data_IF_001769252602
#
_entry.id   IF_001769252602
#
_cell.length_a   1.000
_cell.length_b   1.000
_cell.length_c   1.000
_cell.angle_alpha   90.00
_cell.angle_beta   90.00
_cell.angle_gamma   90.00
#
_symmetry.space_group_name_H-M   'P 1'
#
loop_
_entity.id
_entity.type
_entity.pdbx_description
1 polymer ?
#
# COMPACT_ATOMS: atom_id res chain seq x y z
N UNK A 1 -11.25 -3.18 31.79
CA UNK A 1 -9.47 -3.89 31.75
C UNK A 1 -9.13 -3.68 30.34
N UNK A 2 -7.86 -3.23 30.33
CA UNK A 2 -7.13 -2.72 29.12
C UNK A 2 -6.80 -4.60 28.25
N UNK A 3 -7.15 -4.53 27.15
CA UNK A 3 -7.28 -6.40 26.81
C UNK A 3 -5.64 -5.90 26.40
N UNK A 4 -5.12 -7.22 26.82
CA UNK A 4 -3.60 -7.32 26.71
C UNK A 4 -3.26 -7.53 25.27
N UNK A 5 -2.14 -6.53 24.36
CA UNK A 5 -2.26 -7.16 22.86
C UNK A 5 -1.18 -8.05 23.32
N UNK A 6 -1.25 -9.51 22.63
CA UNK A 6 -0.08 -10.62 22.55
C UNK A 6 0.71 -10.51 21.15
N UNK A 7 1.65 -10.95 21.50
CA UNK A 7 2.42 -11.19 19.64
C UNK A 7 1.99 -12.32 18.66
N UNK A 8 1.46 -12.15 17.91
CA UNK A 8 0.80 -13.29 17.01
C UNK A 8 1.85 -13.37 15.68
N UNK A 9 1.93 -14.26 15.13
CA UNK A 9 2.44 -14.47 13.50
C UNK A 9 2.05 -13.43 13.18
N UNK A 10 0.40 -13.07 12.57
CA UNK A 10 -0.19 -12.34 11.69
C UNK A 10 -1.31 -11.30 12.78
N UNK A 11 -1.00 -9.96 12.33
CA UNK A 11 -1.94 -8.98 12.74
C UNK A 11 -2.56 -8.35 11.82
N UNK A 12 -4.35 -7.94 11.76
CA UNK A 12 -5.01 -7.59 10.84
C UNK A 12 -5.37 -6.09 11.81
N UNK A 13 -4.98 -4.66 11.53
CA UNK A 13 -5.22 -3.73 12.60
C UNK A 13 -6.42 -3.44 11.38
N UNK A 14 -7.94 -3.12 11.72
CA UNK A 14 -9.02 -2.46 11.05
C UNK A 14 -9.10 -0.93 11.67
N UNK A 15 -8.93 -0.01 10.67
CA UNK A 15 -9.26 1.47 10.94
C UNK A 15 -10.47 2.00 9.75
N UNK A 16 -10.97 2.89 10.37
CA UNK A 16 -11.64 3.21 9.71
C UNK A 16 -11.27 4.91 8.12
N UNK A 17 -11.62 4.37 7.20
CA UNK A 17 -11.76 5.07 5.62
C UNK A 17 -12.76 5.96 5.41
N UNK A 18 -12.58 7.25 5.66
CA UNK A 18 -13.52 8.16 5.80
C UNK A 18 -12.83 9.34 4.54
N UNK A 19 -13.84 9.97 4.43
CA UNK A 19 -12.84 11.51 3.63
C UNK A 19 -12.34 12.79 4.29
N UNK A 20 -12.56 12.38 5.60
CA UNK A 20 -11.82 13.53 6.37
C UNK A 20 -10.35 13.19 6.44
N UNK A 21 -10.66 11.65 7.16
CA UNK A 21 -9.33 11.20 7.28
C UNK A 21 -8.19 10.90 6.01
N UNK A 22 -8.84 10.75 4.63
CA UNK A 22 -8.19 10.73 3.38
C UNK A 22 -7.46 11.69 3.31
N UNK A 23 -7.48 13.44 3.92
CA UNK A 23 -7.50 14.64 4.04
C UNK A 23 -6.37 14.65 4.80
N UNK A 24 -6.78 13.67 6.31
CA UNK A 24 -5.57 13.95 6.77
C UNK A 24 -5.46 12.66 7.88
N UNK A 25 -4.50 11.90 7.77
CA UNK A 25 -4.09 10.57 8.14
C UNK A 25 -3.91 10.95 9.43
N UNK A 26 -3.31 11.91 9.94
CA UNK A 26 -2.70 12.36 11.28
C UNK A 26 -3.33 11.25 12.48
N UNK A 27 -4.43 11.25 12.90
CA UNK A 27 -5.03 10.51 13.78
C UNK A 27 -4.58 8.87 13.58
N UNK A 28 -4.54 8.54 12.38
CA UNK A 28 -4.37 7.00 12.47
C UNK A 28 -2.64 6.56 12.71
N UNK A 29 -1.59 7.24 12.75
CA UNK A 29 -0.58 7.34 13.09
C UNK A 29 -0.33 6.43 14.55
N UNK A 30 -1.39 7.03 15.72
CA UNK A 30 -1.33 6.42 17.08
C UNK A 30 -1.33 4.88 17.40
N UNK A 31 -2.99 4.61 17.06
CA UNK A 31 -2.53 3.20 16.48
C UNK A 31 -2.27 2.41 16.05
N UNK A 32 -1.79 2.62 14.73
CA UNK A 32 -0.18 1.85 14.03
C UNK A 32 1.08 2.18 14.05
N UNK A 33 1.35 3.36 15.27
CA UNK A 33 2.59 3.43 16.01
C UNK A 33 2.24 2.44 17.27
N UNK A 34 1.43 2.49 18.24
CA UNK A 34 1.05 1.37 19.06
C UNK A 34 0.80 0.20 18.91
N UNK A 35 0.44 0.01 17.91
CA UNK A 35 0.05 -1.70 17.85
C UNK A 35 0.75 -2.44 17.48
N UNK A 36 1.45 -2.21 16.14
CA UNK A 36 2.43 -3.22 15.68
C UNK A 36 3.90 -3.19 16.47
N UNK A 37 4.63 -2.65 17.03
CA UNK A 37 6.00 -3.10 17.63
C UNK A 37 5.31 -3.82 18.16
N UNK A 38 4.21 -4.42 18.97
CA UNK A 38 3.77 -5.80 19.96
C UNK A 38 2.84 -6.28 19.79
N UNK A 39 2.51 -6.81 18.27
CA UNK A 39 1.31 -7.33 17.69
C UNK A 39 2.02 -8.63 16.94
N UNK A 40 2.97 -8.11 16.49
CA UNK A 40 3.32 -8.93 14.73
C UNK A 40 4.80 -9.92 14.98
N UNK A 41 4.88 -10.96 13.88
CA UNK A 41 5.93 -11.83 14.51
C UNK A 41 6.33 -11.49 12.90
N UNK A 42 5.48 -11.93 11.83
CA UNK A 42 5.75 -12.38 10.25
C UNK A 42 5.18 -11.44 9.39
N UNK A 43 3.71 -10.70 9.84
CA UNK A 43 3.33 -9.79 8.93
C UNK A 43 2.35 -8.58 9.51
N UNK A 44 2.17 -7.97 9.25
CA UNK A 44 0.84 -6.62 10.03
C UNK A 44 0.72 -5.95 8.95
N UNK A 45 -0.98 -6.02 8.34
CA UNK A 45 -1.62 -5.70 7.50
C UNK A 45 -2.83 -4.67 8.00
N UNK A 46 -2.71 -3.48 7.35
CA UNK A 46 -3.76 -2.73 8.12
C UNK A 46 -4.70 -2.69 7.02
N UNK A 47 -6.30 -2.47 7.61
CA UNK A 47 -7.36 -2.84 6.79
C UNK A 47 -8.02 -1.58 6.84
N UNK A 48 -8.37 -0.51 5.53
CA UNK A 48 -9.29 0.25 5.58
C UNK A 48 -10.68 -0.49 5.42
N UNK A 49 -11.95 0.02 6.05
CA UNK A 49 -13.17 0.06 6.07
C UNK A 49 -13.68 1.41 5.98
N UNK A 50 -15.06 1.46 5.28
CA UNK A 50 -15.55 2.60 5.15
C UNK A 50 -16.84 2.51 6.06
N UNK A 51 -16.55 3.12 6.82
CA UNK A 51 -17.70 3.34 8.30
C UNK A 51 -19.31 3.16 7.60
N UNK A 52 -20.39 3.12 7.68
CA UNK A 52 -21.40 2.99 7.25
C UNK A 52 -21.97 4.45 7.71
N UNK A 53 -22.87 5.53 6.67
CA UNK A 53 -23.10 6.55 6.64
C UNK A 53 -22.01 7.90 6.47
N UNK A 54 -20.71 7.43 5.94
CA UNK A 54 -19.71 8.34 5.68
C UNK A 54 -19.68 8.66 4.27
N UNK A 55 -20.20 8.41 3.88
CA UNK A 55 -20.43 8.64 2.20
C UNK A 55 -22.47 9.12 1.89
N UNK A 56 -22.49 10.35 1.44
CA UNK A 56 -23.35 10.33 0.72
C UNK A 56 -23.62 10.99 -0.54
N UNK A 57 -24.15 10.04 -1.48
CA UNK A 57 -24.32 10.33 -2.87
C UNK A 57 -25.90 10.60 -3.53
N UNK A 58 -25.88 11.98 -4.17
CA UNK A 58 -27.40 12.12 -4.47
C UNK A 58 -27.90 11.02 -5.37
N UNK A 59 -26.89 10.01 -5.64
CA UNK A 59 -27.84 8.86 -6.47
C UNK A 59 -28.50 7.98 -5.35
N UNK A 60 -27.71 7.80 -4.07
CA UNK A 60 -28.29 6.96 -2.83
C UNK A 60 -29.64 7.30 -2.62
N UNK A 61 -30.13 8.76 -2.49
CA UNK A 61 -31.36 9.32 -2.26
C UNK A 61 -32.08 8.85 -2.91
N UNK A 62 -32.07 8.73 -4.61
CA UNK A 62 -33.12 7.72 -5.87
C UNK A 62 -33.01 6.88 -5.59
N UNK A 63 -31.86 5.67 -5.16
CA UNK A 63 -31.76 3.97 -4.89
C UNK A 63 -32.82 3.79 -3.54
N UNK A 64 -32.39 4.87 -2.76
CA UNK A 64 -33.46 4.22 -1.04
C UNK A 64 -34.86 4.78 -1.80
N UNK A 65 -35.46 5.22 -2.93
CA UNK A 65 -36.74 4.87 -3.30
C UNK A 65 -37.13 3.64 -3.95
N UNK A 66 -36.37 2.78 -4.41
CA UNK A 66 -36.52 1.61 -5.47
C UNK A 66 -36.53 0.41 -4.66
N UNK A 67 -35.76 0.47 -3.26
CA UNK A 67 -36.47 -1.11 -2.37
C UNK A 67 -35.42 -1.96 -3.01
N UNK A 68 -34.42 -1.51 -3.68
CA UNK A 68 -33.27 -2.31 -4.08
C UNK A 68 -32.08 -2.22 -2.50
N UNK A 69 -31.76 -3.36 -1.73
CA UNK A 69 -31.15 -3.22 -0.83
C UNK A 69 -29.43 -1.97 -1.42
N UNK A 70 -29.14 -1.47 -0.46
CA UNK A 70 -28.30 -0.67 -0.77
C UNK A 70 -27.00 -1.33 0.01
N UNK A 71 -26.40 -1.73 -1.14
CA UNK A 71 -25.15 -1.73 -1.26
C UNK A 71 -24.21 -0.46 -0.90
N UNK A 72 -23.80 -0.08 0.47
CA UNK A 72 -23.27 1.06 0.94
C UNK A 72 -21.76 0.82 -0.22
N UNK A 73 -21.63 1.92 -0.76
CA UNK A 73 -20.39 2.24 -1.34
C UNK A 73 -18.99 2.87 -1.11
N UNK A 74 -18.25 1.83 -1.25
CA UNK A 74 -17.13 1.72 -0.58
C UNK A 74 -15.89 3.18 -0.67
N UNK A 75 -15.76 3.81 -0.30
CA UNK A 75 -14.53 5.33 -0.53
C UNK A 75 -13.35 4.78 -1.62
N UNK A 76 -12.91 3.66 -1.12
CA UNK A 76 -11.62 3.17 -2.24
C UNK A 76 -12.26 3.01 -3.63
N UNK A 77 -13.28 1.96 -3.58
CA UNK A 77 -13.95 2.39 -5.23
C UNK A 77 -14.93 3.09 -5.82
N UNK A 78 -15.22 4.29 -5.20
CA UNK A 78 -15.41 5.97 -5.19
C UNK A 78 -14.38 6.36 -6.04
N UNK A 79 -13.26 6.17 -5.53
CA UNK A 79 -11.58 7.21 -5.72
C UNK A 79 -11.24 5.87 -6.66
N UNK A 80 -11.39 4.65 -7.12
CA UNK A 80 -11.05 4.07 -8.43
C UNK A 80 -11.98 4.07 -9.85
N UNK A 81 -13.16 5.27 -9.78
CA UNK A 81 -13.92 6.08 -11.00
C UNK A 81 -13.30 6.96 -11.50
N UNK A 82 -12.20 7.91 -10.89
CA UNK A 82 -11.42 8.82 -11.26
C UNK A 82 -9.98 8.81 -10.79
N UNK A 83 -9.34 7.68 -11.00
CA UNK A 83 -7.95 7.55 -10.38
C UNK A 83 -7.25 8.06 -11.17
N UNK A 84 -7.23 9.59 -11.85
CA UNK A 84 -6.45 10.37 -11.81
C UNK A 84 -6.63 11.43 -11.42
N UNK A 85 -7.24 11.67 -10.79
CA UNK A 85 -8.09 13.03 -10.02
C UNK A 85 -7.92 12.64 -8.74
N UNK A 86 -7.83 11.37 -8.00
CA UNK A 86 -7.65 10.72 -7.18
C UNK A 86 -6.65 10.33 -6.56
N UNK A 87 -5.65 10.41 -7.91
CA UNK A 87 -4.05 10.20 -7.54
C UNK A 87 -3.78 10.78 -6.17
N UNK A 88 -3.34 11.91 -6.41
CA UNK A 88 -2.37 12.97 -5.37
C UNK A 88 -3.13 12.56 -3.96
N UNK A 89 -4.56 12.34 -3.50
CA UNK A 89 -5.23 12.49 -2.90
C UNK A 89 -5.07 11.16 -1.72
N UNK A 90 -5.17 9.84 -2.96
CA UNK A 90 -4.83 8.59 -2.13
C UNK A 90 -2.95 8.34 -2.28
N UNK A 91 -2.30 8.50 -3.06
CA UNK A 91 -0.67 9.06 -3.17
C UNK A 91 -0.60 9.56 -1.20
N UNK A 92 -1.02 10.89 -1.16
CA UNK A 92 -0.91 11.47 -0.17
C UNK A 92 -1.01 10.54 0.97
N UNK A 93 -2.42 9.87 1.35
CA UNK A 93 -2.68 9.46 2.62
C UNK A 93 -2.59 8.08 2.01
N UNK A 94 -1.93 7.01 1.33
CA UNK A 94 -1.02 5.71 1.14
C UNK A 94 0.68 6.28 1.98
N UNK A 95 1.09 7.24 1.40
CA UNK A 95 2.66 7.77 1.79
C UNK A 95 2.17 7.96 3.82
N UNK A 96 1.65 8.79 3.94
CA UNK A 96 1.77 8.99 5.21
C UNK A 96 1.34 7.60 6.06
N UNK A 97 0.27 6.88 5.53
CA UNK A 97 0.40 5.23 6.64
C UNK A 97 1.38 4.54 6.10
N UNK A 98 2.14 3.86 5.48
CA UNK A 98 3.40 3.53 5.04
C UNK A 98 4.44 4.24 5.62
N UNK A 99 4.73 5.65 5.68
CA UNK A 99 5.19 6.30 6.56
C UNK A 99 5.43 6.14 8.35
N UNK A 100 4.00 5.64 8.58
CA UNK A 100 4.12 4.90 10.01
C UNK A 100 4.30 3.58 10.14
N UNK A 101 3.94 3.17 9.25
CA UNK A 101 4.33 1.32 9.12
C UNK A 101 5.86 1.25 9.41
N UNK A 102 6.75 2.13 8.46
CA UNK A 102 8.21 2.06 8.83
C UNK A 102 8.84 2.51 9.68
N UNK A 103 7.87 3.52 10.29
CA UNK A 103 8.27 4.38 11.59
C UNK A 103 8.56 3.45 12.77
N UNK A 104 7.17 2.57 12.86
CA UNK A 104 7.25 1.39 13.49
C UNK A 104 7.69 0.09 13.61
N UNK A 105 8.24 -0.25 12.37
CA UNK A 105 9.12 -1.15 12.05
C UNK A 105 10.26 -1.15 12.63
N UNK A 106 10.93 0.29 12.53
CA UNK A 106 12.19 0.87 12.89
C UNK A 106 12.00 0.86 14.45
N UNK A 107 11.26 1.28 14.66
CA UNK A 107 10.84 1.19 16.81
C UNK A 107 11.09 0.24 16.97
N UNK A 108 10.87 -0.93 16.92
CA UNK A 108 10.64 -2.23 17.05
C UNK A 108 11.83 -3.02 16.85
N UNK A 109 12.48 -2.77 15.43
CA UNK A 109 13.70 -3.13 15.52
C UNK A 109 13.71 -4.38 14.19
N UNK A 110 12.26 -4.34 13.81
CA UNK A 110 11.51 -5.61 12.58
C UNK A 110 11.70 -4.87 11.93
N UNK A 111 12.53 -4.75 10.63
CA UNK A 111 12.26 -3.96 10.04
C UNK A 111 12.18 -4.73 8.64
N UNK A 112 11.95 -5.91 8.59
CA UNK A 112 11.64 -7.45 7.60
C UNK A 112 10.37 -7.53 7.91
N UNK A 113 9.45 -6.98 8.49
CA UNK A 113 8.59 -7.45 9.13
C UNK A 113 7.46 -7.27 7.44
N UNK A 114 6.84 -7.61 6.77
CA UNK A 114 5.66 -7.84 6.15
C UNK A 114 4.73 -6.80 6.39
N UNK A 115 4.62 -5.68 5.63
CA UNK A 115 3.60 -4.71 6.33
C UNK A 115 2.95 -4.27 4.93
N UNK A 116 1.30 -4.22 4.72
CA UNK A 116 0.25 -4.22 3.95
C UNK A 116 -0.30 -3.26 4.11
N UNK A 117 -0.97 -2.30 3.25
CA UNK A 117 -1.89 -1.54 3.43
C UNK A 117 -3.69 -2.59 2.48
N UNK A 118 -4.67 -2.49 2.75
CA UNK A 118 -5.41 -2.72 2.26
C UNK A 118 -7.16 -2.25 1.96
N UNK A 119 -8.22 -1.93 1.26
CA UNK A 119 -9.40 -1.20 1.84
C UNK A 119 -10.17 -2.10 1.19
N UNK A 120 -11.06 -1.79 1.97
CA UNK A 120 -12.43 -2.04 1.52
C UNK A 120 -12.92 -1.93 0.06
N UNK A 121 -13.39 -2.31 -0.67
CA UNK A 121 -13.88 -2.31 -2.28
C UNK A 121 -12.02 -2.28 -2.85
N UNK A 122 -11.26 -2.85 -2.59
CA UNK A 122 -10.84 -3.21 -3.72
C UNK A 122 -11.32 -4.58 -4.52
N UNK A 123 -10.77 -4.51 -5.39
CA UNK A 123 -10.87 -5.80 -6.45
C UNK A 123 -10.27 -7.27 -5.60
N UNK A 124 -10.89 -7.95 -5.49
CA UNK A 124 -10.46 -9.47 -5.35
C UNK A 124 -10.91 -10.10 -3.85
N UNK A 125 -10.45 -11.11 -3.47
CA UNK A 125 -10.91 -11.82 -2.25
C UNK A 125 -10.73 -11.50 -1.00
N UNK A 126 -11.15 -11.23 -0.19
CA UNK A 126 -10.95 -10.31 0.74
C UNK A 126 -9.88 -11.66 1.92
N UNK A 127 -10.26 -13.00 1.88
CA UNK A 127 -8.97 -13.87 2.54
C UNK A 127 -7.91 -13.53 1.88
N UNK A 128 -7.48 -13.38 0.23
CA UNK A 128 -6.06 -13.57 -0.13
C UNK A 128 -5.90 -12.18 -0.19
N UNK A 129 -6.15 -11.39 0.25
CA UNK A 129 -5.41 -9.95 1.10
C UNK A 129 -5.17 -10.51 2.19
N UNK A 130 -5.80 -10.88 3.32
CA UNK A 130 -5.62 -11.15 4.68
C UNK A 130 -4.81 -11.90 5.54
N UNK A 131 -5.52 -13.51 4.57
CA UNK A 131 -4.40 -14.59 5.10
C UNK A 131 -2.85 -14.66 4.10
N UNK A 132 -1.61 -14.42 5.39
CA UNK A 132 0.21 -14.86 4.85
C UNK A 132 0.29 -16.10 4.34
N UNK A 133 -0.18 -16.97 5.58
CA UNK A 133 0.06 -18.41 5.94
C UNK A 133 -0.38 -19.27 4.69
N UNK A 134 0.09 -20.32 4.81
CA UNK A 134 -0.62 -21.92 4.07
C UNK A 134 -0.73 -22.74 5.02
N UNK A 135 0.10 -22.84 6.63
CA UNK A 135 -0.47 -23.74 7.48
C UNK A 135 -1.53 -23.43 8.21
N UNK A 136 -1.94 -24.22 8.79
CA UNK A 136 -3.22 -24.01 9.55
C UNK A 136 -2.66 -23.82 11.28
N UNK A 137 -1.17 -24.05 11.76
CA UNK A 137 -0.88 -23.98 12.61
C UNK A 137 -0.48 -22.33 12.96
N UNK A 138 -0.93 -21.15 12.05
CA UNK A 138 -0.25 -19.81 12.13
C UNK A 138 -1.57 -18.91 12.81
N UNK A 139 -0.79 -18.24 13.91
CA UNK A 139 -1.40 -17.49 14.86
C UNK A 139 -2.03 -16.08 13.99
N UNK A 140 -3.76 -15.63 14.61
CA UNK A 140 -4.11 -14.13 13.55
C UNK A 140 -4.83 -13.80 14.73
N UNK A 141 -4.27 -12.17 14.71
CA UNK A 141 -5.12 -11.62 15.20
C UNK A 141 -5.58 -10.50 14.61
N UNK A 142 -7.19 -10.39 15.00
CA UNK A 142 -7.60 -9.20 14.43
C UNK A 142 -7.78 -7.92 15.31
N UNK A 143 -7.43 -7.16 15.27
CA UNK A 143 -7.47 -5.54 15.90
C UNK A 143 -8.51 -4.55 15.70
N UNK A 144 -9.50 -3.88 16.03
CA UNK A 144 -10.15 -3.49 15.54
C UNK A 144 -10.34 -2.38 16.57
N UNK A 145 -10.60 -0.89 15.83
CA UNK A 145 -11.01 0.35 16.61
C UNK A 145 -12.13 0.51 16.97
N UNK A 146 -12.47 0.84 18.95
CA UNK A 146 -13.66 1.19 19.21
C UNK A 146 -13.95 1.99 18.46
N UNK A 147 -15.78 2.42 18.19
CA UNK A 147 -16.56 3.33 17.49
C UNK A 147 -16.54 2.87 15.95
N UNK A 148 -15.29 2.36 15.15
CA UNK A 148 -15.36 1.13 13.78
C UNK A 148 -16.83 0.30 14.12
N UNK A 149 -18.41 0.80 13.44
CA UNK A 149 -19.41 0.32 13.20
C UNK A 149 -18.59 -1.21 12.91
N UNK A 150 -19.77 -2.16 13.50
CA UNK A 150 -19.60 -3.65 12.58
C UNK A 150 -19.96 -4.07 11.44
N UNK A 151 -19.68 -3.43 10.60
CA UNK A 151 -19.95 -3.65 9.07
C UNK A 151 -20.12 -5.18 8.75
N UNK A 152 -20.87 -5.40 7.82
CA UNK A 152 -20.50 -6.59 7.30
C UNK A 152 -19.62 -7.46 7.32
N UNK A 153 -18.27 -6.79 7.34
CA UNK A 153 -17.06 -7.04 6.97
C UNK A 153 -16.47 -7.94 8.04
N UNK A 154 -16.86 -7.05 9.29
CA UNK A 154 -16.36 -7.97 10.47
C UNK A 154 -17.11 -9.18 10.75
N UNK A 155 -18.12 -9.93 10.39
CA UNK A 155 -19.22 -11.06 10.06
C UNK A 155 -18.28 -11.97 9.01
N UNK A 156 -17.95 -10.91 7.68
CA UNK A 156 -17.32 -11.88 6.96
C UNK A 156 -15.64 -12.85 7.27
N UNK A 157 -15.00 -11.48 8.33
CA UNK A 157 -13.81 -12.02 8.74
C UNK A 157 -13.75 -12.92 9.39
N UNK A 158 -14.65 -13.47 10.31
CA UNK A 158 -15.07 -14.56 11.09
C UNK A 158 -15.22 -15.68 10.29
N UNK A 159 -15.60 -15.38 8.87
CA UNK A 159 -15.57 -16.98 8.09
C UNK A 159 -14.17 -17.07 7.24
N UNK A 160 -13.51 -16.30 7.21
CA UNK A 160 -12.15 -16.23 6.77
C UNK A 160 -11.20 -16.71 7.07
N UNK A 161 -11.00 -15.69 8.55
CA UNK A 161 -9.96 -16.04 9.44
C UNK A 161 -9.42 -17.43 10.24
N UNK A 162 -8.78 -18.30 9.71
CA UNK A 162 -8.55 -19.49 10.89
C UNK A 162 -8.91 -19.39 12.16
N UNK A 163 -9.53 -20.63 12.73
CA UNK A 163 -9.90 -20.16 13.80
C UNK A 163 -9.45 -21.27 14.70
N UNK A 164 -8.50 -21.03 16.19
CA UNK A 164 -8.95 -19.97 16.56
C UNK A 164 -8.23 -18.69 16.59
N UNK A 165 -8.90 -17.18 16.38
CA UNK A 165 -7.79 -16.18 16.18
C UNK A 165 -8.01 -15.32 17.43
N UNK A 166 -7.38 -14.06 17.88
CA UNK A 166 -7.61 -13.15 18.97
C UNK A 166 -8.69 -12.03 18.38
N UNK A 167 -9.77 -11.71 18.57
CA UNK A 167 -10.30 -10.10 18.36
C UNK A 167 -9.76 -9.25 19.69
N UNK A 168 -9.30 -8.00 19.39
CA UNK A 168 -9.35 -7.22 20.29
C UNK A 168 -10.10 -5.78 19.62
N UNK A 169 -10.66 -5.14 20.71
CA UNK A 169 -11.61 -3.67 20.17
C UNK A 169 -10.55 -2.65 21.72
N UNK A 170 -9.70 -1.85 20.60
CA UNK A 170 -9.12 -0.77 21.49
C UNK A 170 -9.55 0.37 21.10
N UNK A 171 -9.90 1.40 22.33
CA UNK A 171 -10.18 2.82 22.27
C UNK A 171 -8.94 3.92 21.61
N UNK A 172 -9.62 4.47 20.58
CA UNK A 172 -8.63 5.76 20.18
C UNK A 172 -9.98 6.56 20.05
N UNK A 173 -10.10 7.67 20.81
CA UNK A 173 -10.80 8.74 20.95
C UNK A 173 -10.63 9.85 19.95
N UNK A 174 -9.83 10.03 18.96
CA UNK A 174 -9.31 11.21 18.13
C UNK A 174 -10.55 10.15 16.21
N UNK A 175 -10.24 9.13 16.38
CA UNK A 175 -10.70 8.62 15.54
C UNK A 175 -12.52 8.38 15.93
N UNK A 176 -12.91 8.39 16.80
CA UNK A 176 -14.49 8.56 17.08
C UNK A 176 -14.91 9.78 16.92
N UNK A 177 -14.15 10.91 16.80
CA UNK A 177 -14.12 12.40 16.84
C UNK A 177 -14.62 12.65 15.31
N UNK A 178 -14.18 12.23 14.41
CA UNK A 178 -14.24 11.64 12.45
C UNK A 178 -15.82 11.87 12.35
N UNK A 179 -16.48 12.66 12.80
CA UNK A 179 -18.31 12.14 12.39
C UNK A 179 -17.76 12.60 10.54
N UNK A 180 -18.52 11.83 9.46
CA UNK A 180 -17.93 12.12 8.27
C UNK A 180 -18.93 13.33 7.64
N UNK A 181 -18.12 14.13 7.28
CA UNK A 181 -18.85 15.32 5.93
C UNK A 181 -19.05 14.00 4.62
N UNK A 182 -20.21 14.66 4.41
CA UNK A 182 -20.36 14.20 3.04
C UNK A 182 -19.31 14.33 2.00
N UNK A 183 -18.69 13.32 1.32
CA UNK A 183 -17.93 13.06 0.10
C UNK A 183 -18.86 13.46 -1.32
N UNK A 184 -18.87 14.75 -1.55
CA UNK A 184 -19.76 14.96 -2.70
C UNK A 184 -18.50 14.66 -4.03
N UNK A 185 -18.59 13.72 -4.97
CA UNK A 185 -18.24 13.35 -5.87
C UNK A 185 -18.77 14.26 -6.93
N UNK A 186 -18.09 15.33 -7.88
CA UNK A 186 -18.66 16.27 -8.49
C UNK A 186 -18.30 15.13 -10.11
N UNK A 187 -19.05 14.34 -10.50
CA UNK A 187 -19.57 13.69 -11.72
C UNK A 187 -19.15 14.29 -13.12
N UNK A 188 -18.70 15.38 -12.73
CA UNK A 188 -18.43 16.13 -14.70
C UNK A 188 -16.59 15.41 -14.92
N UNK A 189 -16.78 14.56 -15.52
CA UNK A 189 -15.55 14.55 -16.34
C UNK A 189 -14.78 13.24 -16.09
N UNK A 190 -15.93 11.92 -16.00
CA UNK A 190 -14.90 10.87 -15.73
C UNK A 190 -13.55 10.58 -16.54
N UNK A 191 -12.52 10.64 -15.74
CA UNK A 191 -10.78 10.37 -16.25
C UNK A 191 -11.11 9.01 -15.82
N UNK A 192 -11.57 8.04 -16.71
CA UNK A 192 -11.28 6.65 -16.32
C UNK A 192 -9.30 6.36 -15.87
N UNK A 193 -9.03 5.63 -15.67
CA UNK A 193 -7.81 4.87 -15.17
C UNK A 193 -7.44 4.71 -16.65
N UNK A 194 -5.64 4.32 -16.91
CA UNK A 194 -5.16 4.25 -17.89
C UNK A 194 -5.94 2.54 -19.00
N UNK A 195 -5.35 2.06 -19.61
CA UNK A 195 -5.63 0.93 -20.28
C UNK A 195 -4.25 0.48 -19.87
N UNK A 196 -3.12 0.51 -20.12
CA UNK A 196 -1.69 -0.05 -19.75
C UNK A 196 -0.59 0.85 -19.04
N UNK A 197 -0.69 0.68 -18.05
CA UNK A 197 0.49 1.61 -17.20
C UNK A 197 1.82 0.67 -17.06
N UNK A 198 3.05 1.57 -16.52
CA UNK A 198 3.92 0.98 -16.27
C UNK A 198 4.74 1.54 -15.13
N UNK A 199 5.50 0.87 -14.40
CA UNK A 199 6.42 1.37 -13.56
C UNK A 199 7.65 -0.45 -13.41
N UNK A 200 9.07 0.45 -12.79
CA UNK A 200 9.98 -0.06 -12.90
C UNK A 200 10.53 0.50 -11.50
N UNK A 201 11.18 -0.91 -11.03
CA UNK A 201 12.59 -0.66 -9.89
C UNK A 201 13.26 -1.89 -9.74
N UNK A 202 13.68 -1.85 -8.33
CA UNK A 202 15.08 -3.10 -7.91
C UNK A 202 14.09 -4.43 -7.58
N UNK A 203 12.90 -3.45 -6.48
CA UNK A 203 12.20 -4.49 -5.72
C UNK A 203 12.74 -5.37 -5.04
N UNK A 204 14.24 -5.00 -4.39
CA UNK A 204 14.79 -5.73 -3.31
C UNK A 204 14.55 -5.73 -1.88
N UNK A 205 13.92 -6.78 -1.31
CA UNK A 205 13.10 -6.85 0.29
C UNK A 205 12.03 -5.67 -0.25
N UNK A 206 10.88 -6.12 -0.71
CA UNK A 206 9.50 -5.69 -1.00
C UNK A 206 9.58 -4.56 0.76
N UNK A 207 9.93 -3.48 0.33
CA UNK A 207 9.80 -2.52 1.59
C UNK A 207 8.45 -1.35 1.39
N UNK A 208 7.82 -0.87 2.56
CA UNK A 208 6.63 0.46 2.14
C UNK A 208 6.78 1.15 0.99
N UNK A 209 7.89 1.57 0.77
CA UNK A 209 7.78 2.66 -0.53
C UNK A 209 7.85 1.92 -1.78
N UNK A 210 8.11 0.52 -2.02
CA UNK A 210 8.03 -0.58 -3.00
C UNK A 210 6.39 -0.48 -3.04
N UNK A 211 5.79 -1.01 -2.16
CA UNK A 211 4.49 -1.30 -2.22
C UNK A 211 3.49 -0.01 -2.21
N UNK A 212 4.08 1.23 -2.02
CA UNK A 212 3.05 1.97 -2.08
C UNK A 212 3.27 2.76 -3.49
N UNK A 213 4.34 2.19 -4.34
CA UNK A 213 4.84 2.32 -5.83
C UNK A 213 3.45 1.32 -6.57
N UNK A 214 3.98 0.50 -6.20
CA UNK A 214 3.27 -0.47 -6.91
C UNK A 214 1.37 -0.63 -7.01
N UNK A 215 0.94 -0.53 -5.29
CA UNK A 215 -0.25 0.21 -5.36
C UNK A 215 -0.95 1.19 -5.90
N UNK A 216 -0.13 2.17 -5.89
CA UNK A 216 -0.50 3.42 -7.00
C UNK A 216 -0.31 3.05 -8.19
N UNK A 217 0.39 2.10 -9.21
CA UNK A 217 0.51 1.83 -9.97
C UNK A 217 -0.37 1.09 -10.39
N UNK A 218 -1.07 0.10 -9.59
CA UNK A 218 -1.71 -0.80 -9.70
C UNK A 218 -3.53 0.18 -10.08
N UNK A 219 -3.67 1.26 -8.84
CA UNK A 219 -5.16 1.83 -8.53
C UNK A 219 -4.76 3.13 -10.12
N UNK A 220 -4.11 3.23 -10.60
CA UNK A 220 -4.36 3.67 -12.17
C UNK A 220 -4.69 2.67 -13.57
N UNK A 221 -4.23 1.55 -12.95
CA UNK A 221 -4.05 0.80 -14.35
C UNK A 221 -5.77 0.15 -14.41
N UNK A 222 -6.50 -0.06 -15.79
CA UNK A 222 -7.71 -0.54 -16.38
C UNK A 222 -7.45 -1.85 -16.77
N UNK A 223 -6.30 -2.46 -17.29
CA UNK A 223 -6.25 -3.53 -18.22
C UNK A 223 -4.69 -4.38 -17.66
N UNK A 224 -4.40 -3.43 -18.24
CA UNK A 224 -2.45 -4.14 -17.33
C UNK A 224 -1.70 -3.52 -16.84
N UNK A 225 -0.67 -3.79 -16.29
CA UNK A 225 -0.15 -3.40 -15.43
C UNK A 225 1.53 -4.15 -15.32
N UNK A 226 2.38 -3.38 -16.11
CA UNK A 226 3.65 -3.71 -16.35
C UNK A 226 4.57 -3.20 -15.23
N UNK A 227 5.16 -4.35 -14.92
CA UNK A 227 6.36 -4.35 -13.59
C UNK A 227 7.90 -4.46 -14.30
N UNK A 228 8.36 -3.93 -14.77
CA UNK A 228 9.82 -3.87 -15.11
C UNK A 228 10.73 -4.04 -13.65
N UNK A 229 11.22 -4.92 -13.52
CA UNK A 229 12.20 -5.65 -12.79
C UNK A 229 13.76 -5.64 -12.82
N UNK A 230 14.62 -4.94 -11.97
CA UNK A 230 15.79 -5.18 -12.86
C UNK A 230 16.51 -6.31 -12.49
N UNK A 231 17.02 -6.71 -13.67
CA UNK A 231 18.13 -7.71 -14.00
C UNK A 231 19.40 -7.45 -12.51
N UNK A 232 19.97 -8.74 -12.29
CA UNK A 232 20.99 -8.62 -11.05
C UNK A 232 22.55 -8.19 -11.70
N UNK A 233 22.72 -8.34 -12.90
CA UNK A 233 23.79 -7.33 -13.48
C UNK A 233 23.78 -6.07 -13.12
N UNK A 234 22.45 -5.62 -13.84
CA UNK A 234 22.27 -3.96 -13.44
C UNK A 234 22.46 -3.66 -12.05
N UNK A 235 23.15 -4.41 -10.82
CA UNK A 235 22.78 -4.13 -9.64
C UNK A 235 24.15 -4.45 -9.03
N UNK A 236 25.17 -4.71 -9.59
CA UNK A 236 26.91 -4.64 -9.40
C UNK A 236 27.23 -3.58 -8.19
N UNK A 237 26.57 -2.20 -8.99
CA UNK A 237 27.23 -0.66 -8.31
C UNK A 237 26.31 -0.69 -7.07
N UNK A 238 25.55 -0.90 -6.69
CA UNK A 238 24.42 -0.83 -5.45
C UNK A 238 25.61 -1.09 -3.79
N UNK A 239 25.16 -0.36 -2.56
CA UNK A 239 25.54 -0.51 -1.74
C UNK A 239 25.09 -1.65 -1.49
N UNK A 240 26.50 -2.62 -0.80
CA UNK A 240 25.87 -4.40 -0.29
C UNK A 240 24.95 -4.88 -1.20
N UNK A 241 25.91 -5.07 -2.57
CA UNK A 241 25.07 -5.79 -4.02
C UNK A 241 25.00 -7.38 -3.26
N UNK A 242 25.87 -7.87 -2.90
CA UNK A 242 26.26 -9.05 -2.03
C UNK A 242 24.56 -9.62 -0.98
N UNK A 243 23.76 -8.40 -0.60
CA UNK A 243 22.49 -8.78 0.46
C UNK A 243 21.62 -8.75 -0.38
N UNK A 244 21.49 -8.37 -1.85
CA UNK A 244 20.58 -7.97 -2.87
C UNK A 244 20.27 -9.51 -2.89
N UNK A 245 18.54 -8.99 -2.80
CA UNK A 245 17.69 -10.33 -3.09
C UNK A 245 17.86 -10.88 -4.45
N UNK A 246 17.94 -12.20 -4.92
CA UNK A 246 17.82 -12.59 -5.97
C UNK A 246 17.04 -12.35 -6.98
N UNK A 247 17.23 -12.35 -8.23
CA UNK A 247 15.86 -11.37 -9.64
C UNK A 247 14.49 -12.81 -9.02
N UNK A 248 14.64 -14.21 -8.97
CA UNK A 248 13.40 -14.89 -8.67
C UNK A 248 12.77 -14.52 -7.20
N UNK A 249 13.25 -14.26 -6.26
CA UNK A 249 12.74 -13.43 -4.76
C UNK A 249 11.97 -12.04 -4.93
N UNK A 250 12.73 -11.44 -6.20
CA UNK A 250 11.69 -10.05 -6.49
C UNK A 250 10.70 -10.33 -7.38
N UNK A 251 10.79 -11.17 -7.91
CA UNK A 251 9.59 -11.22 -9.11
C UNK A 251 8.36 -11.69 -7.92
N UNK A 252 8.96 -12.80 -7.14
CA UNK A 252 7.71 -14.08 -6.30
C UNK A 252 7.39 -12.53 -5.47
N UNK A 253 8.29 -11.69 -4.83
CA UNK A 253 7.48 -10.80 -4.12
C UNK A 253 6.70 -9.82 -4.24
N UNK A 254 6.67 -9.02 -5.85
CA UNK A 254 6.14 -8.36 -6.57
C UNK A 254 4.77 -8.93 -6.69
N UNK A 255 4.79 -10.15 -7.33
CA UNK A 255 3.66 -10.90 -7.94
C UNK A 255 2.61 -10.82 -6.50
N UNK A 256 3.44 -11.59 -5.64
CA UNK A 256 2.73 -12.24 -4.24
C UNK A 256 1.47 -10.41 -4.27
N UNK A 257 2.22 -9.41 -3.69
CA UNK A 257 1.70 -8.31 -3.48
C UNK A 257 0.68 -7.98 -4.48
N UNK A 258 1.32 -7.78 -5.65
CA UNK A 258 0.14 -7.44 -6.71
C UNK A 258 -1.02 -8.54 -6.91
N UNK A 259 -0.90 -9.47 -6.93
CA UNK A 259 -2.05 -10.51 -6.46
C UNK A 259 -2.93 -10.43 -5.40
N UNK A 260 -2.73 -9.86 -4.48
CA UNK A 260 -3.69 -9.37 -3.33
C UNK A 260 -4.51 -8.40 -3.35
N UNK A 261 -3.55 -7.41 -4.39
CA UNK A 261 -4.66 -5.80 -4.65
C UNK A 261 -5.78 -6.41 -5.53
N UNK A 262 -6.01 -7.41 -6.40
CA UNK A 262 -6.99 -7.23 -7.12
C UNK A 262 -7.58 -8.77 -7.40
N UNK A 263 -8.32 -8.97 -8.56
CA UNK A 263 -9.27 -10.11 -8.24
C UNK A 263 -8.46 -10.69 -10.05
N UNK A 264 -7.78 -10.31 -10.90
CA UNK A 264 -7.11 -10.85 -11.95
C UNK A 264 -7.88 -10.15 -12.84
N UNK A 265 -8.25 -9.21 -12.10
CA UNK A 265 -9.51 -8.49 -13.89
C UNK A 265 -8.52 -7.45 -14.20
N UNK A 266 -7.20 -7.37 -13.78
CA UNK A 266 -5.73 -6.17 -14.62
C UNK A 266 -4.80 -7.31 -14.82
N UNK A 267 -4.78 -7.84 -16.00
CA UNK A 267 -3.71 -8.19 -16.52
C UNK A 267 -1.87 -7.83 -15.82
N UNK A 268 -1.36 -8.43 -14.80
CA UNK A 268 0.20 -8.60 -14.60
C UNK A 268 1.18 -8.70 -15.20
N UNK A 269 2.11 -7.75 -15.62
CA UNK A 269 3.07 -8.14 -16.55
C UNK A 269 4.62 -8.27 -15.87
N UNK A 270 4.72 -8.83 -14.78
CA UNK A 270 6.19 -8.59 -14.13
C UNK A 270 7.09 -9.08 -14.98
N UNK A 271 7.88 -8.55 -15.52
CA UNK A 271 9.16 -8.75 -16.74
C UNK A 271 10.00 -8.88 -16.00
N UNK A 272 11.31 -9.28 -15.94
CA UNK A 272 13.07 -8.54 -15.90
C UNK A 272 12.66 -7.81 -17.17
N UNK A 273 13.89 -6.56 -16.50
CA UNK A 273 14.42 -5.57 -17.70
C UNK A 273 15.89 -5.71 -17.70
N UNK A 274 16.94 -5.40 -18.35
CA UNK A 274 18.12 -5.23 -19.15
C UNK A 274 18.63 -4.11 -18.76
N UNK A 275 17.58 -2.93 -18.86
CA UNK A 275 18.23 -1.14 -19.07
C UNK A 275 16.96 -0.35 -18.54
N UNK A 276 17.30 0.47 -18.11
CA UNK A 276 15.77 1.45 -17.41
C UNK A 276 15.16 1.80 -18.55
N UNK A 277 14.81 1.19 -19.35
CA UNK A 277 14.02 1.87 -20.58
C UNK A 277 12.34 0.28 -20.37
N UNK A 278 12.82 -0.79 -19.94
CA UNK A 278 12.35 -1.84 -20.43
C UNK A 278 11.32 -1.35 -22.07
N UNK A 279 10.25 -2.68 -21.29
CA UNK A 279 9.20 -2.38 -22.63
C UNK A 279 8.64 -1.10 -23.05
N UNK A 280 9.29 -0.20 -21.92
CA UNK A 280 7.96 1.49 -22.61
C UNK A 280 8.50 1.92 -23.18
N UNK A 281 10.32 1.41 -23.75
CA UNK A 281 11.04 1.97 -24.92
C UNK A 281 9.65 2.06 -26.48
N UNK A 282 9.37 0.73 -25.97
CA UNK A 282 8.92 0.41 -27.85
C UNK A 282 7.36 -0.03 -27.85
N UNK A 283 6.57 -0.32 -26.86
CA UNK A 283 5.78 -0.38 -26.43
C UNK A 283 4.26 0.48 -26.70
N UNK A 284 3.61 0.91 -27.72
CA UNK A 284 2.99 1.68 -28.24
C UNK A 284 1.85 1.54 -27.34
N UNK A 285 1.05 0.44 -26.60
CA UNK A 285 0.00 0.22 -25.85
C UNK A 285 0.35 1.17 -24.56
N UNK A 286 1.38 1.74 -24.03
CA UNK A 286 1.60 2.00 -22.31
C UNK A 286 1.06 3.66 -22.61
N UNK A 287 0.41 3.88 -21.78
CA UNK A 287 -0.14 5.50 -21.59
C UNK A 287 0.30 6.40 -20.32
N UNK A 288 0.46 5.98 -19.36
CA UNK A 288 1.24 6.50 -18.12
C UNK A 288 2.46 5.68 -17.12
N UNK A 289 3.24 6.21 -16.80
CA UNK A 289 4.37 5.67 -16.05
C UNK A 289 4.51 6.15 -14.74
N UNK A 290 4.42 5.18 -14.08
CA UNK A 290 4.51 5.57 -12.50
C UNK A 290 6.54 5.58 -12.21
N UNK A 291 6.54 6.81 -11.52
CA UNK A 291 8.10 6.55 -10.94
C UNK A 291 7.83 7.61 -9.73
N UNK A 292 9.24 7.36 -8.81
CA UNK A 292 9.62 8.12 -8.08
C UNK A 292 10.30 9.29 -8.18
N UNK A 293 10.20 10.46 -7.26
CA UNK A 293 11.10 11.48 -7.53
C UNK A 293 12.84 11.48 -7.75
N UNK A 294 13.24 10.11 -7.42
CA UNK A 294 14.36 9.71 -7.61
C UNK A 294 14.96 9.20 -8.97
N UNK A 295 13.53 8.26 -10.08
CA UNK A 295 13.61 8.16 -10.97
C UNK A 295 12.99 8.57 -11.89
N UNK A 296 12.71 10.17 -11.45
CA UNK A 296 11.80 11.00 -12.80
C UNK A 296 12.66 11.58 -13.35
N UNK A 297 13.87 11.62 -13.42
CA UNK A 297 14.89 11.76 -14.74
C UNK A 297 14.77 10.75 -15.46
N UNK A 298 14.57 9.69 -15.16
CA UNK A 298 14.53 8.37 -15.91
C UNK A 298 12.80 8.12 -17.03
N UNK A 299 11.39 8.73 -16.42
CA UNK A 299 10.94 8.70 -16.66
C UNK A 299 10.98 9.91 -18.03
N UNK A 300 11.92 10.91 -17.82
CA UNK A 300 11.44 12.19 -18.76
C UNK A 300 12.72 11.76 -20.09
N UNK A 301 13.68 10.62 -19.84
CA UNK A 301 14.07 10.12 -20.47
C UNK A 301 13.57 9.12 -21.40
N UNK A 302 12.79 8.64 -20.98
CA UNK A 302 12.05 7.65 -21.34
C UNK A 302 11.02 8.15 -22.53
N UNK A 303 10.25 9.53 -22.39
CA UNK A 303 9.31 9.94 -23.41
C UNK A 303 10.07 11.32 -24.05
N UNK A 304 12.05 10.97 -24.07
CA UNK A 304 12.42 11.70 -24.80
C UNK A 304 12.75 10.63 -26.44
N UNK A 305 13.05 9.76 -25.79
CA UNK A 305 13.05 8.41 -26.83
C UNK A 305 12.27 7.45 -27.33
N UNK A 306 11.21 7.86 -26.38
CA UNK A 306 9.65 7.70 -27.28
C UNK A 306 9.21 8.51 -28.61
N UNK A 307 9.21 9.60 -28.16
CA UNK A 307 9.38 10.82 -29.38
C UNK A 307 10.49 10.98 -30.15
N UNK A 308 11.63 10.64 -30.10
CA UNK A 308 12.54 10.38 -31.53
C UNK A 308 12.21 8.54 -32.15
N UNK A 309 11.58 8.16 -31.73
CA UNK A 309 11.05 6.74 -32.10
C UNK A 309 9.54 7.02 -32.86
N UNK A 310 9.07 8.31 -32.73
CA UNK A 310 7.29 8.42 -33.63
C UNK A 310 6.32 7.95 -32.68
N UNK A 311 6.52 7.38 -30.80
CA UNK A 311 5.64 6.90 -30.25
C UNK A 311 5.14 8.27 -29.06
N UNK A 312 4.14 8.26 -28.85
CA UNK A 312 2.98 9.05 -27.87
C UNK A 312 4.08 8.88 -26.41
N UNK A 313 4.10 10.43 -25.70
CA UNK A 313 4.80 10.44 -24.51
C UNK A 313 4.07 9.72 -23.58
N UNK A 314 4.53 8.92 -22.74
CA UNK A 314 3.53 8.53 -21.16
C UNK A 314 3.13 9.84 -20.01
N UNK A 315 2.35 9.83 -20.01
CA UNK A 315 1.59 10.52 -18.72
C UNK A 315 2.42 10.27 -17.48
N UNK A 316 3.61 10.84 -16.80
CA UNK A 316 4.03 10.64 -15.57
C UNK A 316 3.79 10.86 -14.09
N UNK A 317 3.18 9.88 -13.40
CA UNK A 317 2.63 10.10 -12.18
C UNK A 317 4.35 9.86 -11.24
N UNK A 318 4.40 10.97 -10.63
CA UNK A 318 5.40 11.22 -9.77
C UNK A 318 4.99 10.92 -8.64
N UNK A 319 5.65 9.98 -7.58
CA UNK A 319 4.73 9.00 -6.31
C UNK A 319 6.58 9.84 -5.09
N UNK A 320 5.52 10.33 -4.52
CA UNK A 320 6.57 11.62 -3.31
C UNK A 320 6.37 10.37 -1.91
N UNK A 321 8.03 10.01 -1.73
CA UNK A 321 8.24 9.04 -0.28
C UNK A 321 8.20 10.24 0.66
N UNK A 322 7.02 10.80 1.36
CA UNK A 322 6.83 11.38 2.02
C UNK A 322 8.27 11.65 3.15
N UNK A 323 9.00 10.33 3.13
CA UNK A 323 10.29 10.56 4.07
C UNK A 323 10.81 11.96 4.48
N UNK A 324 10.89 12.87 3.72
CA UNK A 324 11.79 13.54 3.25
C UNK A 324 10.75 14.95 4.08
N UNK A 325 9.50 14.96 4.15
CA UNK A 325 8.79 16.09 4.43
C UNK A 325 7.84 15.82 5.69
N UNK A 326 8.26 14.59 6.13
CA UNK A 326 7.42 13.87 7.01
C UNK A 326 6.74 14.83 8.34
N UNK A 327 6.02 15.07 8.65
CA UNK A 327 4.85 16.09 9.82
C UNK A 327 5.78 15.64 11.03
N UNK A 328 5.75 16.98 11.65
CA UNK A 328 6.87 17.92 12.73
C UNK A 328 6.89 16.92 14.10
N UNK A 329 5.45 16.10 13.93
CA UNK A 329 5.66 15.37 14.91
C UNK A 329 6.53 13.55 15.26
N UNK A 330 6.32 13.64 13.90
CA UNK A 330 7.21 12.00 13.46
C UNK A 330 8.89 12.07 14.06
N UNK A 331 9.33 14.05 13.32
CA UNK A 331 10.51 14.47 14.05
C UNK A 331 10.88 15.12 15.18
N UNK A 332 10.05 14.95 15.92
CA UNK A 332 9.88 15.45 17.55
C UNK A 332 10.44 14.10 18.72
N UNK A 333 10.27 13.02 17.94
CA UNK A 333 10.27 11.58 18.79
C UNK A 333 11.50 11.34 18.41
N UNK A 334 12.57 11.74 17.28
CA UNK A 334 13.71 11.30 16.44
C UNK A 334 14.60 11.98 16.51
N UNK A 335 16.27 11.26 16.77
CA UNK A 335 17.12 11.88 16.26
C UNK A 335 17.56 12.41 14.97
N UNK A 336 17.65 13.33 14.47
CA UNK A 336 18.06 13.71 12.95
C UNK A 336 19.38 12.62 12.61
N UNK A 337 19.98 11.93 13.19
CA UNK A 337 21.31 11.14 12.73
C UNK A 337 20.45 9.81 12.27
N UNK A 338 19.08 9.13 13.56
CA UNK A 338 18.25 7.95 13.15
C UNK A 338 17.12 8.81 11.73
N UNK A 339 16.87 9.48 11.44
CA UNK A 339 15.91 10.39 10.53
C UNK A 339 16.60 9.89 9.18
N UNK A 340 18.35 10.12 9.13
CA UNK A 340 18.99 9.36 7.81
C UNK A 340 19.27 8.46 7.73
N UNK A 341 19.50 7.67 8.90
CA UNK A 341 19.14 5.85 8.52
C UNK A 341 17.80 5.10 8.35
N UNK A 342 16.93 6.21 8.51
CA UNK A 342 15.21 5.85 8.50
C UNK A 342 15.14 6.23 6.75
N UNK A 343 15.80 6.49 6.07
CA UNK A 343 15.20 6.91 4.80
C UNK A 343 15.06 5.52 4.14
N UNK A 344 13.41 5.76 3.64
CA UNK A 344 12.72 4.56 3.20
C UNK A 344 13.43 4.19 1.63
N UNK A 345 14.14 2.80 1.76
CA UNK A 345 14.63 2.23 0.85
C UNK A 345 15.44 1.45 1.16
N UNK A 346 16.00 0.67 -0.17
CA UNK A 346 16.11 -0.55 0.05
C UNK A 346 17.53 -0.69 0.48
N UNK A 347 18.51 0.46 0.41
CA UNK A 347 20.19 0.70 0.83
C UNK A 347 19.89 0.51 1.97
N UNK A 348 18.91 1.44 3.24
CA UNK A 348 18.23 1.33 4.66
C UNK A 348 18.57 -0.44 5.25
N UNK A 349 17.65 -0.54 4.34
CA UNK A 349 17.17 -2.34 4.96
C UNK A 349 18.39 -3.14 4.79
N UNK A 350 19.25 -2.79 3.70
CA UNK A 350 20.65 -3.36 3.76
C UNK A 350 21.90 -3.29 4.34
N UNK A 351 21.83 -2.12 4.50
CA UNK A 351 22.53 -1.51 5.64
C UNK A 351 22.26 -2.11 7.44
N UNK A 352 21.26 -2.30 7.69
CA UNK A 352 19.99 -2.71 9.06
C UNK A 352 21.18 -4.38 8.90
N UNK A 353 20.62 -4.90 7.97
CA UNK A 353 20.95 -6.72 7.51
C UNK A 353 22.64 -6.78 7.49
N UNK A 354 23.60 -5.94 7.45
CA UNK A 354 25.12 -6.07 7.41
C UNK A 354 25.79 -5.31 8.76
N UNK A 355 25.05 -4.22 9.10
CA UNK A 355 25.22 -4.38 10.50
C UNK A 355 24.38 -5.04 12.02
N UNK A 356 24.15 -6.24 11.33
CA UNK A 356 23.45 -7.42 12.30
C UNK A 356 24.38 -8.58 12.07
N UNK A 357 25.42 -8.45 11.36
CA UNK A 357 25.30 -9.80 10.38
C UNK A 357 24.26 -11.03 10.02
N UNK A 358 25.01 -11.84 9.14
CA UNK A 358 24.49 -12.60 8.39
C UNK A 358 23.83 -13.72 9.21
N UNK A 359 23.94 -13.53 10.58
CA UNK A 359 23.58 -15.12 11.60
C UNK A 359 22.25 -15.69 11.72
N UNK A 360 21.02 -14.25 11.39
CA UNK A 360 19.44 -14.73 11.64
C UNK A 360 18.90 -14.79 10.25
N UNK A 361 19.55 -15.07 9.21
CA UNK A 361 19.18 -14.85 8.16
C UNK A 361 17.85 -15.94 7.54
N UNK A 362 18.17 -16.71 8.13
CA UNK A 362 16.91 -17.98 7.64
C UNK A 362 16.40 -18.70 8.83
N UNK A 363 15.24 -17.97 9.33
CA UNK A 363 14.32 -18.49 10.28
C UNK A 363 13.00 -18.48 10.06
#
# INVERSE_FOLDING_TARGET
MTSKIDLQDHTILVLPFTPSLLRDPSPLYSPILDVLPRSSKKSFTVFFSTPAGSISSEQSAIQSISGVGSNQEQLYSLLRRTPQESFKALQSFLGHIYTALWTAQWKCGNVLLDVEVHFEGESGKLGDKLLRGKDDEEEYQLIKVEGVQETDLVASLDQIIPSPFTLLSLPYASLSSHQSEPYILLDEGRTPGFPVVALGGTFDRLHAAHKLLLHLGYFLAREKLIVGVMADDLLHTKAHADLVQPLNQRLDGVNAFLGRLGDGSIKLNVVEIHDALGPTRSDPNVQALVVSHETLSGGKYVNSTRKEGGLQELELFVVDVIAENGDMNLKKEMDESRLKKMKMGSTGVRNWIAERGTGEQDR
#
